data_IF_707179803067
#
_entry.id   IF_707179803067
#
_cell.length_a   1.000
_cell.length_b   1.000
_cell.length_c   1.000
_cell.angle_alpha   90.00
_cell.angle_beta   90.00
_cell.angle_gamma   90.00
#
_symmetry.space_group_name_H-M   'P 1'
#
loop_
_entity.id
_entity.type
_entity.pdbx_description
1 polymer ?
#
# COMPACT_ATOMS: atom_id res chain seq x y z
N UNK A 1 -31.01 -14.75 -9.45
CA UNK A 1 -30.32 -13.51 -9.28
C UNK A 1 -29.06 -13.16 -9.58
N UNK A 2 -28.45 -13.27 -10.92
CA UNK A 2 -27.05 -13.06 -11.55
C UNK A 2 -26.39 -11.96 -10.71
N UNK A 3 -25.47 -11.97 -9.57
CA UNK A 3 -25.00 -10.80 -9.12
C UNK A 3 -23.55 -10.70 -10.66
N UNK A 4 -23.52 -9.58 -11.00
CA UNK A 4 -22.41 -8.79 -12.00
C UNK A 4 -21.60 -8.53 -10.63
N UNK A 5 -20.42 -8.80 -10.69
CA UNK A 5 -18.98 -8.51 -10.08
C UNK A 5 -18.51 -7.28 -11.20
N UNK A 6 -18.39 -6.28 -10.72
CA UNK A 6 -18.10 -4.63 -11.52
C UNK A 6 -16.30 -5.43 -11.14
N UNK A 7 -15.90 -6.23 -12.20
CA UNK A 7 -14.25 -6.28 -12.02
C UNK A 7 -14.13 -4.73 -12.63
N UNK A 8 -12.87 -3.77 -12.99
CA UNK A 8 -12.99 -2.79 -14.09
C UNK A 8 -12.13 -4.37 -15.70
N UNK A 9 -12.78 -4.16 -16.41
CA UNK A 9 -12.89 -4.77 -17.42
C UNK A 9 -11.50 -4.41 -18.47
N UNK A 10 -11.30 -5.18 -18.89
CA UNK A 10 -9.90 -5.18 -19.95
C UNK A 10 -10.53 -3.98 -20.79
N UNK A 11 -10.06 -3.58 -21.61
CA UNK A 11 -10.69 -2.60 -22.44
C UNK A 11 -11.15 -3.30 -24.01
N UNK A 12 -12.35 -2.88 -24.49
CA UNK A 12 -12.42 -3.59 -25.71
C UNK A 12 -11.39 -3.48 -27.07
N UNK A 13 -11.16 -4.67 -27.57
CA UNK A 13 -10.27 -4.45 -28.35
C UNK A 13 -10.59 -4.35 -30.22
N UNK A 14 -10.43 -3.68 -31.08
CA UNK A 14 -10.93 -3.55 -32.39
C UNK A 14 -10.57 -5.44 -33.12
N UNK A 15 -10.21 -6.33 -32.33
CA UNK A 15 -10.51 -8.03 -32.80
C UNK A 15 -11.76 -8.16 -32.38
N UNK A 16 -12.35 -8.16 -31.00
CA UNK A 16 -13.31 -8.26 -30.54
C UNK A 16 -14.62 -7.47 -31.13
N UNK A 17 -14.55 -6.38 -31.44
CA UNK A 17 -15.18 -5.52 -33.07
C UNK A 17 -15.41 -5.98 -33.26
N UNK A 18 -14.20 -6.23 -34.65
CA UNK A 18 -14.59 -6.92 -35.72
C UNK A 18 -14.84 -8.32 -36.01
N UNK A 19 -15.08 -9.07 -35.06
CA UNK A 19 -15.18 -10.39 -34.53
C UNK A 19 -17.01 -10.23 -34.36
N UNK A 20 -17.58 -9.45 -33.47
CA UNK A 20 -18.95 -8.87 -33.69
C UNK A 20 -19.57 -8.72 -34.57
N UNK A 21 -19.24 -7.47 -34.83
CA UNK A 21 -19.80 -7.14 -36.54
C UNK A 21 -19.49 -8.20 -37.36
N UNK A 22 -18.81 -8.96 -37.98
CA UNK A 22 -18.69 -10.35 -38.51
C UNK A 22 -19.71 -11.65 -38.10
N UNK A 23 -19.67 -11.81 -36.61
CA UNK A 23 -21.15 -12.45 -36.73
C UNK A 23 -22.67 -11.91 -36.76
N UNK A 24 -22.22 -10.47 -36.83
CA UNK A 24 -23.87 -9.99 -36.51
C UNK A 24 -24.03 -9.91 -38.02
N UNK A 25 -22.91 -9.85 -39.29
CA UNK A 25 -23.66 -10.00 -40.91
C UNK A 25 -23.65 -11.41 -41.64
N UNK A 26 -23.21 -12.46 -40.82
CA UNK A 26 -22.68 -13.75 -41.48
C UNK A 26 -23.99 -14.45 -40.85
N UNK A 27 -24.10 -14.15 -39.52
CA UNK A 27 -25.01 -15.05 -38.88
C UNK A 27 -26.56 -14.60 -38.39
N UNK A 28 -27.80 -15.33 -38.50
CA UNK A 28 -28.82 -14.97 -37.51
C UNK A 28 -29.06 -15.07 -36.21
N UNK A 29 -27.71 -14.77 -35.30
CA UNK A 29 -27.54 -14.60 -33.86
C UNK A 29 -28.21 -13.51 -33.18
N UNK A 30 -28.75 -13.24 -32.22
CA UNK A 30 -29.32 -12.38 -31.22
C UNK A 30 -27.82 -11.69 -30.73
N UNK A 31 -27.50 -10.33 -30.65
CA UNK A 31 -26.98 -9.45 -29.77
C UNK A 31 -26.21 -9.65 -28.73
N UNK A 32 -27.36 -10.33 -28.19
CA UNK A 32 -26.26 -11.18 -26.95
C UNK A 32 -25.42 -12.25 -26.70
N UNK A 33 -25.81 -12.91 -27.92
CA UNK A 33 -25.11 -13.77 -28.37
C UNK A 33 -24.03 -13.59 -29.01
N UNK A 34 -24.19 -13.08 -30.27
CA UNK A 34 -22.92 -12.17 -30.83
C UNK A 34 -21.79 -11.51 -30.18
N UNK A 35 -22.06 -10.76 -29.20
CA UNK A 35 -21.48 -10.31 -28.02
C UNK A 35 -21.05 -10.98 -26.98
N UNK A 36 -21.08 -12.28 -26.62
CA UNK A 36 -20.52 -12.93 -25.67
C UNK A 36 -19.63 -13.68 -26.64
N UNK A 37 -20.18 -14.33 -27.64
CA UNK A 37 -18.95 -14.75 -28.80
C UNK A 37 -17.58 -14.24 -29.39
N UNK A 38 -18.03 -12.21 -29.00
CA UNK A 38 -16.83 -11.76 -29.01
C UNK A 38 -16.02 -11.48 -27.97
N UNK A 39 -16.35 -12.14 -26.70
CA UNK A 39 -15.77 -11.79 -25.62
C UNK A 39 -16.85 -10.34 -24.77
N UNK A 40 -17.85 -9.70 -25.27
CA UNK A 40 -18.44 -8.30 -25.05
C UNK A 40 -19.37 -8.70 -24.44
N UNK A 41 -19.15 -8.02 -23.23
CA UNK A 41 -21.25 -7.31 -22.44
C UNK A 41 -22.07 -7.42 -23.43
N UNK A 42 -23.25 -7.57 -22.96
CA UNK A 42 -24.53 -7.33 -23.43
C UNK A 42 -24.77 -5.99 -24.15
N UNK A 43 -24.50 -5.22 -23.03
CA UNK A 43 -24.23 -3.75 -23.56
C UNK A 43 -23.62 -2.97 -24.54
N UNK A 44 -22.39 -4.14 -23.93
CA UNK A 44 -21.35 -2.82 -25.37
C UNK A 44 -21.71 -3.70 -26.78
N UNK A 45 -22.69 -4.49 -26.65
CA UNK A 45 -23.11 -5.61 -27.94
C UNK A 45 -24.24 -4.38 -28.77
N UNK A 46 -24.82 -3.96 -27.36
CA UNK A 46 -26.03 -2.77 -28.13
C UNK A 46 -25.57 -1.96 -28.46
N UNK A 47 -24.75 -1.65 -27.82
CA UNK A 47 -23.70 -0.22 -28.30
C UNK A 47 -23.45 -0.04 -29.47
N UNK A 48 -22.50 -1.09 -29.97
CA UNK A 48 -21.50 -1.20 -31.33
C UNK A 48 -22.66 -1.32 -32.44
N UNK A 49 -23.95 -2.17 -31.95
CA UNK A 49 -24.93 -2.61 -33.01
C UNK A 49 -25.79 -1.01 -33.47
N UNK A 50 -25.85 -0.31 -32.24
CA UNK A 50 -26.38 1.37 -32.47
C UNK A 50 -25.41 1.95 -33.14
N UNK A 51 -24.10 1.61 -32.89
CA UNK A 51 -22.84 2.86 -33.28
C UNK A 51 -21.38 1.91 -33.81
N UNK A 52 -21.57 1.16 -35.21
CA UNK A 52 -20.68 0.77 -35.47
C UNK A 52 -19.22 0.83 -36.25
N UNK A 53 -18.30 1.67 -34.55
CA UNK A 53 -17.21 1.88 -35.05
C UNK A 53 -16.16 1.33 -33.96
N UNK A 54 -15.13 1.33 -34.71
CA UNK A 54 -14.05 0.79 -34.12
C UNK A 54 -13.39 1.04 -32.53
N UNK A 55 -13.00 1.05 -31.35
CA UNK A 55 -12.82 1.42 -30.42
C UNK A 55 -11.42 2.78 -30.64
N UNK A 56 -10.15 1.68 -31.76
CA UNK A 56 -9.10 2.73 -32.28
C UNK A 56 -10.01 3.62 -33.32
N UNK A 57 -10.60 3.80 -33.84
CA UNK A 57 -11.25 5.05 -34.56
C UNK A 57 -12.16 6.27 -34.29
N UNK A 58 -12.35 5.96 -32.81
CA UNK A 58 -13.41 6.50 -31.66
C UNK A 58 -12.25 7.87 -31.89
N UNK A 59 -12.82 9.25 -31.54
CA UNK A 59 -12.16 10.57 -31.35
C UNK A 59 -10.94 10.48 -30.43
N UNK A 60 -10.25 10.84 -29.90
CA UNK A 60 -8.93 10.01 -28.63
C UNK A 60 -10.05 11.41 -27.74
N UNK A 61 -10.24 10.48 -26.30
CA UNK A 61 -10.62 11.58 -25.17
C UNK A 61 -10.14 12.90 -25.21
N UNK A 62 -10.95 13.99 -24.61
CA UNK A 62 -10.56 15.33 -24.77
C UNK A 62 -9.55 15.35 -24.15
N UNK A 63 -8.57 15.98 -24.17
CA UNK A 63 -7.60 16.38 -23.33
C UNK A 63 -7.34 17.35 -22.47
N UNK A 64 -6.79 17.99 -21.92
CA UNK A 64 -7.14 18.87 -20.55
C UNK A 64 -7.30 19.97 -21.16
N UNK A 65 -8.20 20.74 -20.45
CA UNK A 65 -9.31 21.84 -21.27
C UNK A 65 -8.06 23.21 -20.28
N UNK A 66 -7.12 22.76 -19.73
CA UNK A 66 -6.63 23.90 -19.21
C UNK A 66 -4.89 23.65 -18.55
N UNK A 67 -4.35 24.93 -19.02
CA UNK A 67 -2.96 24.51 -18.91
C UNK A 67 -2.71 23.72 -17.18
N UNK A 68 -1.66 22.74 -17.17
CA UNK A 68 -1.20 22.38 -15.63
C UNK A 68 -0.77 23.55 -15.17
N UNK A 69 -0.85 24.56 -13.92
CA UNK A 69 -0.41 25.57 -12.85
C UNK A 69 0.85 24.90 -12.37
N UNK A 70 0.72 23.39 -12.22
CA UNK A 70 1.85 22.41 -11.57
C UNK A 70 3.19 22.15 -12.63
N UNK A 71 2.75 22.54 -13.94
CA UNK A 71 3.90 21.81 -14.58
C UNK A 71 5.08 22.23 -14.30
N UNK A 72 5.68 23.03 -14.35
CA UNK A 72 7.19 23.84 -14.47
C UNK A 72 7.45 24.02 -12.78
N UNK A 73 6.74 24.55 -11.75
CA UNK A 73 6.66 24.94 -10.15
C UNK A 73 7.01 23.01 -9.77
N UNK A 74 6.75 22.23 -10.30
CA UNK A 74 6.89 20.38 -9.78
C UNK A 74 8.34 20.17 -10.08
N UNK A 75 8.63 20.28 -11.10
CA UNK A 75 9.92 20.16 -11.44
C UNK A 75 11.29 21.04 -10.66
N UNK A 76 11.01 21.96 -10.61
CA UNK A 76 11.82 23.17 -10.29
C UNK A 76 11.68 23.62 -8.76
N UNK A 77 10.30 23.11 -7.86
CA UNK A 77 10.51 23.42 -6.37
C UNK A 77 10.20 21.99 -5.69
N UNK A 78 9.51 21.37 -6.29
CA UNK A 78 8.47 20.29 -5.63
C UNK A 78 9.72 19.11 -5.48
N UNK A 79 10.55 18.84 -6.64
CA UNK A 79 11.17 17.68 -6.62
C UNK A 79 12.72 18.00 -6.28
N UNK A 80 12.84 19.21 -6.26
CA UNK A 80 14.35 19.70 -5.42
C UNK A 80 13.82 19.51 -3.76
N UNK A 81 12.84 19.67 -2.99
CA UNK A 81 12.48 19.53 -2.03
C UNK A 81 12.32 18.35 -1.38
N UNK A 82 11.44 17.28 -1.99
CA UNK A 82 11.61 16.06 -2.03
C UNK A 82 12.88 15.39 -1.74
N UNK A 83 13.76 15.07 -2.92
CA UNK A 83 15.03 14.74 -2.94
C UNK A 83 15.70 15.06 -2.06
N UNK A 84 16.13 16.41 -1.54
CA UNK A 84 16.54 16.66 -0.14
C UNK A 84 15.68 16.25 1.49
N UNK A 85 14.85 16.32 1.30
CA UNK A 85 13.98 15.56 2.67
C UNK A 85 12.71 15.22 2.00
N UNK A 86 12.56 13.56 2.12
CA UNK A 86 11.70 13.02 1.67
C UNK A 86 10.28 13.16 3.08
N UNK A 87 10.68 13.56 4.18
CA UNK A 87 9.76 13.37 5.31
C UNK A 87 8.38 14.51 5.27
N UNK A 88 8.66 15.52 4.18
CA UNK A 88 7.63 16.45 4.75
C UNK A 88 6.20 15.81 4.40
N UNK A 89 5.05 16.36 4.59
CA UNK A 89 3.61 15.82 4.32
C UNK A 89 3.03 16.81 3.08
N UNK A 90 3.04 15.67 2.10
CA UNK A 90 1.93 16.45 1.01
C UNK A 90 1.39 17.77 0.98
N UNK A 91 0.97 18.14 2.03
CA UNK A 91 -0.40 18.99 2.77
C UNK A 91 0.42 20.26 3.42
N UNK A 92 2.22 20.14 3.66
CA UNK A 92 2.73 21.14 4.18
C UNK A 92 3.53 21.36 2.70
N UNK A 93 3.54 20.60 2.20
CA UNK A 93 4.45 21.21 0.56
C UNK A 93 3.20 22.21 -0.58
N UNK A 94 1.92 21.95 -0.06
CA UNK A 94 0.87 22.17 -0.76
C UNK A 94 0.81 23.65 0.00
N UNK A 95 0.89 23.77 1.59
CA UNK A 95 0.47 25.12 1.58
C UNK A 95 1.64 26.02 2.00
N UNK A 96 3.25 25.39 1.96
CA UNK A 96 4.53 26.58 1.39
C UNK A 96 4.25 26.82 0.07
N UNK A 97 3.60 26.10 -1.10
CA UNK A 97 3.28 26.51 -2.21
C UNK A 97 2.17 27.51 -2.47
N UNK A 98 1.19 27.86 -1.79
CA UNK A 98 0.14 28.52 -1.54
C UNK A 98 0.76 29.99 -0.95
N UNK A 99 1.61 29.92 0.14
CA UNK A 99 2.26 31.00 0.70
C UNK A 99 3.73 31.41 -0.41
N UNK A 100 3.84 30.90 -1.21
CA UNK A 100 5.00 31.59 -2.27
C UNK A 100 4.35 31.74 -3.06
N UNK A 101 3.40 31.05 -4.05
CA UNK A 101 2.75 31.31 -5.03
C UNK A 101 1.21 32.03 -4.99
N UNK A 102 0.74 33.00 -4.39
CA UNK A 102 -0.41 33.32 -4.00
C UNK A 102 -1.59 32.60 -5.19
N UNK A 103 -1.22 32.99 -6.17
CA UNK A 103 -1.91 33.12 -7.53
C UNK A 103 -2.64 31.74 -8.03
N UNK A 104 -1.93 30.47 -7.17
CA UNK A 104 -1.97 29.03 -7.38
C UNK A 104 -3.62 28.93 -7.01
N UNK A 105 -4.02 28.36 -7.88
CA UNK A 105 -5.90 27.82 -7.00
C UNK A 105 -5.51 26.63 -6.43
N UNK A 106 -6.41 26.87 -5.24
CA UNK A 106 -6.67 25.69 -4.15
C UNK A 106 -6.26 24.31 -4.82
N UNK A 107 -7.91 24.53 -6.36
CA UNK A 107 -7.80 22.68 -6.45
C UNK A 107 -6.55 22.10 -7.03
N UNK A 108 -5.33 22.96 -7.15
CA UNK A 108 -4.29 21.67 -7.13
C UNK A 108 -3.82 20.89 -6.20
N UNK A 109 -4.11 20.76 -4.92
CA UNK A 109 -4.07 20.30 -3.77
C UNK A 109 -3.92 18.64 -4.42
N UNK A 110 -4.85 18.17 -4.94
CA UNK A 110 -5.51 16.77 -5.44
C UNK A 110 -3.87 15.86 -6.47
N UNK A 111 -4.10 17.08 -7.32
CA UNK A 111 -2.98 16.75 -8.28
C UNK A 111 -1.47 16.63 -8.03
N UNK A 112 -1.03 17.53 -6.71
CA UNK A 112 0.23 17.53 -6.13
C UNK A 112 0.60 16.28 -5.14
N UNK A 113 -0.53 16.09 -4.56
CA UNK A 113 -0.56 14.89 -3.93
C UNK A 113 -0.07 13.95 -4.75
N UNK A 114 -1.24 13.52 -5.77
CA UNK A 114 -1.07 12.41 -6.86
C UNK A 114 0.39 12.37 -7.41
N UNK A 115 1.20 13.57 -7.64
CA UNK A 115 2.42 13.36 -7.83
C UNK A 115 2.91 12.92 -7.10
N UNK A 116 3.12 13.60 -6.00
CA UNK A 116 4.12 13.14 -4.47
C UNK A 116 3.72 11.87 -4.90
N UNK A 117 2.73 11.29 -4.54
CA UNK A 117 2.90 9.72 -4.43
C UNK A 117 3.31 9.23 -5.53
N UNK A 118 2.80 9.46 -6.80
CA UNK A 118 4.27 8.45 -7.86
C UNK A 118 5.51 8.61 -7.82
N UNK A 119 5.55 9.81 -7.04
CA UNK A 119 7.41 9.87 -7.05
C UNK A 119 7.94 9.06 -6.25
N UNK A 120 7.35 9.08 -4.86
CA UNK A 120 7.54 8.02 -3.65
C UNK A 120 7.47 7.03 -3.95
N UNK A 121 6.52 6.30 -4.61
CA UNK A 121 6.10 5.06 -5.29
C UNK A 121 7.44 4.42 -6.29
N UNK A 122 7.82 5.54 -7.25
CA UNK A 122 9.16 5.17 -7.62
C UNK A 122 10.75 4.99 -6.79
N UNK A 123 10.82 5.60 -5.46
CA UNK A 123 11.81 5.85 -4.61
C UNK A 123 12.07 4.58 -3.91
N UNK A 124 13.42 4.20 -3.58
CA UNK A 124 13.90 3.39 -2.73
C UNK A 124 13.36 2.08 -1.78
N UNK A 125 11.84 2.58 -1.87
CA UNK A 125 11.24 1.11 -0.86
C UNK A 125 9.85 0.89 -1.07
N UNK A 126 9.93 0.16 -2.53
CA UNK A 126 8.33 -0.06 -3.34
C UNK A 126 7.64 -1.12 -2.20
N UNK A 127 6.29 -0.59 -1.76
CA UNK A 127 5.95 -1.38 -0.87
C UNK A 127 4.78 -2.12 -1.72
N UNK A 128 4.63 -3.14 -1.93
CA UNK A 128 3.24 -3.76 -2.80
C UNK A 128 2.28 -4.45 -1.60
N UNK A 129 0.70 -4.29 -2.10
CA UNK A 129 -0.04 -4.85 -1.29
C UNK A 129 -0.30 -5.91 -2.25
N UNK A 130 -0.72 -7.49 -1.95
CA UNK A 130 -0.76 -8.62 -2.43
C UNK A 130 -2.26 -8.78 -2.04
N UNK A 131 -3.17 -9.07 -2.51
CA UNK A 131 -4.63 -9.85 -2.16
C UNK A 131 -4.89 -10.84 -2.36
N UNK A 132 -4.65 -12.03 -1.78
CA UNK A 132 -4.84 -13.36 -2.18
C UNK A 132 -6.67 -13.72 -1.85
N UNK A 133 -6.89 -14.22 -2.45
CA UNK A 133 -8.33 -15.15 -2.43
C UNK A 133 -7.79 -16.25 -1.26
N UNK A 134 -8.81 -16.33 -0.16
CA UNK A 134 -8.87 -17.06 0.74
C UNK A 134 -9.25 -18.69 0.69
N UNK A 135 -10.03 -18.96 -0.71
CA UNK A 135 -10.71 -19.92 -1.54
C UNK A 135 -9.79 -20.28 -2.53
N UNK A 136 -9.04 -21.58 -2.42
CA UNK A 136 -8.20 -21.94 -3.61
C UNK A 136 -8.95 -22.32 -4.96
N UNK A 137 -8.91 -22.81 -5.97
CA UNK A 137 -9.49 -23.13 -7.11
C UNK A 137 -10.21 -24.88 -6.32
N UNK A 138 -9.27 -25.01 -5.57
CA UNK A 138 -10.22 -26.60 -5.14
C UNK A 138 -11.24 -26.26 -4.30
N UNK A 139 -11.57 -25.28 -3.77
CA UNK A 139 -12.52 -25.18 -2.87
C UNK A 139 -11.61 -25.06 -1.11
N UNK A 140 -10.58 -25.48 -1.03
CA UNK A 140 -10.23 -25.50 0.48
C UNK A 140 -9.87 -23.96 0.50
N UNK A 141 -10.21 -23.81 2.06
CA UNK A 141 -9.87 -22.39 2.48
C UNK A 141 -8.40 -22.24 2.96
N UNK A 142 -7.76 -21.33 2.55
CA UNK A 142 -6.37 -20.92 2.94
C UNK A 142 -6.65 -20.02 4.66
N UNK A 143 -6.03 -21.03 5.70
CA UNK A 143 -6.13 -20.35 6.94
C UNK A 143 -4.83 -19.73 7.79
N UNK A 144 -4.90 -18.58 7.27
CA UNK A 144 -3.39 -18.08 7.64
C UNK A 144 -3.33 -17.72 8.98
N UNK A 145 -3.20 -18.41 10.17
CA UNK A 145 -2.58 -18.21 11.70
C UNK A 145 -1.61 -16.74 11.57
N UNK A 146 -1.30 -16.25 12.45
CA UNK A 146 0.22 -15.56 13.31
C UNK A 146 1.35 -16.13 13.21
N UNK A 147 1.36 -17.43 13.10
CA UNK A 147 2.58 -18.21 13.44
C UNK A 147 3.10 -18.35 11.66
N UNK A 148 2.15 -18.64 10.94
CA UNK A 148 2.33 -18.68 9.55
C UNK A 148 2.81 -17.51 8.81
N UNK A 149 2.40 -16.10 9.20
CA UNK A 149 3.05 -15.31 8.81
C UNK A 149 4.32 -14.82 8.74
N UNK A 150 5.43 -15.16 9.35
CA UNK A 150 6.34 -15.33 9.32
C UNK A 150 7.64 -16.47 8.22
N UNK A 151 6.81 -17.25 8.32
CA UNK A 151 7.52 -18.08 7.41
C UNK A 151 7.01 -17.68 6.00
N UNK A 152 5.53 -17.09 5.80
CA UNK A 152 5.14 -16.81 4.26
C UNK A 152 6.00 -15.56 4.08
N UNK A 153 6.76 -14.76 4.86
CA UNK A 153 7.69 -13.73 4.73
C UNK A 153 8.97 -14.04 3.82
N UNK A 154 9.52 -15.21 4.71
CA UNK A 154 10.51 -16.12 4.62
C UNK A 154 10.70 -16.45 3.00
N UNK A 155 9.28 -17.52 2.64
CA UNK A 155 9.28 -18.20 1.90
C UNK A 155 9.28 -17.20 0.56
N UNK A 156 8.77 -15.77 0.76
CA UNK A 156 7.94 -14.94 -0.08
C UNK A 156 9.45 -13.75 -0.47
N UNK A 157 10.58 -13.69 0.74
CA UNK A 157 11.89 -13.10 0.30
C UNK A 157 12.66 -14.05 -0.45
N UNK A 158 12.49 -15.45 -0.25
CA UNK A 158 13.35 -16.30 -0.81
C UNK A 158 12.71 -16.46 -2.07
N UNK A 159 12.24 -16.61 -2.60
CA UNK A 159 11.01 -16.61 -3.89
C UNK A 159 11.68 -15.40 -5.01
N UNK A 160 11.58 -13.90 -4.04
CA UNK A 160 12.13 -13.03 -4.64
C UNK A 160 14.09 -12.76 -5.21
N UNK A 161 14.68 -13.54 -4.10
CA UNK A 161 16.39 -13.79 -4.44
C UNK A 161 16.33 -14.96 -5.63
N UNK A 162 15.32 -15.72 -5.57
CA UNK A 162 15.30 -17.24 -7.14
C UNK A 162 15.30 -15.76 -8.60
N UNK A 163 14.47 -14.86 -8.14
CA UNK A 163 14.04 -14.01 -9.41
C UNK A 163 15.46 -12.61 -9.37
N UNK A 164 16.31 -12.67 -8.82
CA UNK A 164 17.43 -11.92 -8.52
C UNK A 164 17.10 -10.17 -7.68
N UNK A 165 15.81 -10.53 -7.03
CA UNK A 165 15.94 -9.31 -6.37
C UNK A 165 16.04 -9.56 -5.27
N UNK A 166 17.29 -8.97 -4.74
CA UNK A 166 17.53 -8.52 -3.13
C UNK A 166 16.38 -8.31 -1.83
N UNK A 167 16.20 -9.41 -1.14
CA UNK A 167 14.91 -9.15 -0.06
C UNK A 167 15.15 -9.79 0.74
N UNK A 168 15.22 -9.11 2.35
CA UNK A 168 15.25 -9.28 3.31
C UNK A 168 14.23 -9.76 4.41
N UNK A 169 13.91 -11.15 4.91
CA UNK A 169 12.40 -11.09 5.88
C UNK A 169 12.93 -10.78 7.66
N UNK A 170 13.05 -9.81 8.39
CA UNK A 170 13.57 -9.39 9.34
C UNK A 170 12.21 -9.28 10.23
N UNK A 171 12.18 -10.28 11.43
CA UNK A 171 10.82 -9.95 12.18
C UNK A 171 10.80 -8.08 12.59
N UNK A 172 9.49 -8.16 12.66
CA UNK A 172 9.28 -6.64 13.52
C UNK A 172 9.99 -6.89 14.95
N UNK A 173 10.09 -7.80 15.99
CA UNK A 173 10.87 -7.55 17.06
C UNK A 173 12.16 -7.93 17.06
N UNK A 174 12.87 -8.43 16.08
CA UNK A 174 14.42 -8.69 15.82
C UNK A 174 15.13 -7.37 15.16
N UNK A 175 14.10 -6.71 14.48
CA UNK A 175 13.87 -5.24 14.74
C UNK A 175 14.55 -4.33 15.86
N UNK A 176 15.62 -3.60 16.02
CA UNK A 176 15.23 -2.82 16.92
C UNK A 176 14.42 -2.15 17.37
N UNK A 177 14.31 -2.04 18.76
CA UNK A 177 12.84 -1.68 19.26
C UNK A 177 12.45 -0.12 19.29
N UNK A 178 11.52 -0.25 17.87
CA UNK A 178 10.71 0.44 17.73
C UNK A 178 9.87 1.26 18.87
N UNK A 179 10.33 2.78 19.05
CA UNK A 179 9.70 3.38 20.07
C UNK A 179 8.45 3.66 19.71
N UNK A 180 7.25 3.47 20.11
CA UNK A 180 5.94 3.59 20.15
C UNK A 180 5.71 4.70 20.29
N UNK A 181 5.38 5.52 19.10
CA UNK A 181 5.11 6.59 19.19
C UNK A 181 4.05 7.56 20.43
N UNK A 182 4.34 8.48 20.87
CA UNK A 182 3.43 8.94 21.91
C UNK A 182 1.66 9.01 21.22
N UNK A 183 1.08 8.68 22.38
CA UNK A 183 -0.63 8.91 22.13
C UNK A 183 -0.45 10.28 21.93
N UNK A 184 -1.15 10.86 20.64
CA UNK A 184 -1.24 12.34 20.51
C UNK A 184 -2.03 13.20 21.58
N UNK A 185 -2.90 12.40 22.84
CA UNK A 185 -3.42 13.56 24.03
C UNK A 185 -2.37 13.27 24.81
N UNK A 186 -1.60 12.81 25.50
CA UNK A 186 -0.05 12.65 25.98
C UNK A 186 0.80 13.43 25.81
N UNK A 187 1.41 13.94 24.10
CA UNK A 187 1.73 14.76 23.64
C UNK A 187 2.01 15.96 23.83
N UNK A 188 0.52 16.45 23.32
CA UNK A 188 -0.18 17.66 23.57
C UNK A 188 -0.11 17.78 25.23
N UNK A 189 -0.41 17.14 25.94
CA UNK A 189 -0.41 17.48 27.61
C UNK A 189 1.47 17.75 27.90
N UNK A 190 1.99 17.36 27.20
CA UNK A 190 3.77 17.37 27.37
C UNK A 190 4.78 18.68 26.99
N UNK A 191 3.81 19.17 25.26
CA UNK A 191 4.08 20.47 24.89
C UNK A 191 3.53 21.41 25.64
N UNK A 192 2.40 21.45 26.15
CA UNK A 192 1.88 22.45 27.12
C UNK A 192 2.90 22.50 28.72
N UNK A 193 3.72 21.58 28.85
CA UNK A 193 4.63 21.87 29.81
C UNK A 193 3.82 21.13 30.78
N UNK A 194 2.90 20.20 31.50
CA UNK A 194 2.07 19.57 31.72
C UNK A 194 2.52 18.23 32.24
N UNK A 195 2.51 17.36 33.21
CA UNK A 195 2.62 16.39 33.28
C UNK A 195 1.50 15.03 32.86
N UNK A 196 1.26 13.87 32.18
CA UNK A 196 0.65 13.10 32.30
C UNK A 196 -0.20 12.38 33.23
N UNK A 197 -1.03 12.58 33.84
CA UNK A 197 -1.69 11.82 35.04
C UNK A 197 -1.06 10.07 34.91
N UNK A 198 -0.78 9.69 33.57
CA UNK A 198 -0.54 7.96 33.69
C UNK A 198 0.96 7.90 33.87
N UNK A 199 1.81 9.40 33.72
CA UNK A 199 3.18 9.11 33.91
C UNK A 199 3.31 9.45 35.63
N UNK A 200 2.39 10.68 36.27
CA UNK A 200 2.43 10.27 37.77
C UNK A 200 1.95 9.43 38.55
N UNK A 201 0.88 8.12 37.92
CA UNK A 201 0.41 6.93 38.39
C UNK A 201 1.54 5.80 38.02
N UNK A 202 2.50 5.57 37.03
CA UNK A 202 3.14 5.01 37.27
C UNK A 202 4.87 5.25 38.31
N UNK A 203 4.90 6.65 38.15
CA UNK A 203 5.86 6.75 39.64
C UNK A 203 5.47 6.79 40.68
N UNK A 204 3.99 7.02 41.12
CA UNK A 204 3.64 6.10 42.65
C UNK A 204 3.16 4.61 42.64
N UNK A 205 3.36 4.22 41.74
CA UNK A 205 3.74 2.40 41.17
C UNK A 205 4.94 1.88 41.84
N UNK A 206 5.84 2.75 40.73
CA UNK A 206 7.19 2.17 40.52
C UNK A 206 7.75 2.66 42.51
N UNK A 207 7.54 4.18 42.36
CA UNK A 207 7.56 4.56 44.35
C UNK A 207 7.30 3.47 45.40
N UNK A 208 6.32 2.92 45.12
CA UNK A 208 5.75 1.84 45.99
C UNK A 208 6.52 0.43 45.92
N UNK A 209 6.44 -0.39 44.95
CA UNK A 209 7.62 -1.61 44.64
C UNK A 209 8.79 -1.02 45.00
N UNK A 210 9.50 0.10 44.95
CA UNK A 210 10.61 0.12 45.42
C UNK A 210 10.60 0.36 47.14
N UNK A 211 9.84 0.61 47.58
CA UNK A 211 9.64 0.96 49.04
C UNK A 211 8.97 -0.21 49.51
N UNK A 212 8.50 -1.25 49.13
CA UNK A 212 8.21 -2.93 49.45
C UNK A 212 9.15 -3.40 48.65
N UNK A 213 10.46 -3.59 48.11
CA UNK A 213 11.12 -4.40 47.87
C UNK A 213 12.64 -3.86 48.14
N UNK A 214 12.99 -3.21 49.48
CA UNK A 214 14.41 -2.58 49.28
C UNK A 214 15.07 -2.12 48.78
N UNK A 215 14.72 -0.85 47.95
CA UNK A 215 15.08 -0.25 46.69
C UNK A 215 15.21 -1.16 45.31
N UNK A 216 14.58 -2.49 45.31
CA UNK A 216 15.00 -2.78 43.98
C UNK A 216 13.04 -3.16 43.45
N UNK A 217 13.21 -2.90 42.10
CA UNK A 217 12.12 -3.46 41.48
C UNK A 217 11.98 -4.92 41.15
N UNK A 218 10.88 -5.20 41.79
CA UNK A 218 10.28 -6.87 41.83
C UNK A 218 10.09 -7.84 40.19
N UNK A 219 11.27 -8.29 40.23
CA UNK A 219 11.27 -9.03 38.69
C UNK A 219 10.27 -10.00 38.82
N UNK A 220 9.42 -9.23 37.60
CA UNK A 220 7.95 -9.97 37.05
C UNK A 220 8.84 -11.89 36.06
N UNK A 221 7.45 -12.59 36.80
CA UNK A 221 8.01 -13.81 36.73
C UNK A 221 7.87 -14.12 34.67
N UNK A 222 7.55 -13.16 33.97
CA UNK A 222 7.86 -13.05 32.70
C UNK A 222 9.13 -12.43 31.82
N UNK A 223 9.45 -11.69 32.64
CA UNK A 223 10.95 -10.71 32.48
C UNK A 223 11.77 -11.63 31.98
N UNK A 224 12.54 -13.26 32.32
CA UNK A 224 12.99 -13.68 31.95
C UNK A 224 12.35 -14.70 30.37
N UNK A 225 11.28 -14.92 30.59
CA UNK A 225 10.23 -15.53 29.31
C UNK A 225 10.49 -14.52 28.37
N UNK A 226 10.47 -13.24 28.21
CA UNK A 226 10.72 -12.36 27.65
C UNK A 226 11.87 -12.08 26.89
N UNK A 227 12.82 -12.22 27.70
CA UNK A 227 14.69 -12.35 27.26
C UNK A 227 15.10 -13.78 26.33
N UNK A 228 14.39 -14.79 27.33
CA UNK A 228 14.50 -15.91 26.88
C UNK A 228 13.61 -16.04 24.53
N UNK A 229 12.63 -15.50 25.15
CA UNK A 229 11.85 -15.14 23.59
C UNK A 229 12.56 -14.58 22.93
N UNK A 230 13.44 -13.65 22.99
CA UNK A 230 14.13 -12.39 22.60
C UNK A 230 15.58 -12.84 22.09
N UNK A 231 16.12 -13.79 23.16
CA UNK A 231 17.13 -14.57 22.71
C UNK A 231 17.19 -15.55 21.57
N UNK A 232 15.82 -16.60 21.66
CA UNK A 232 15.80 -17.42 20.83
C UNK A 232 15.30 -16.90 19.11
N UNK A 233 15.25 -15.58 18.84
CA UNK A 233 15.01 -15.31 17.11
C UNK A 233 16.15 -14.61 17.21
N UNK A 234 16.84 -14.04 17.97
CA UNK A 234 18.20 -13.52 17.79
C UNK A 234 19.22 -14.99 17.17
N UNK A 235 19.03 -15.79 17.67
CA UNK A 235 19.56 -17.26 17.39
C UNK A 235 19.03 -17.87 15.53
N UNK A 236 18.00 -17.89 15.86
CA UNK A 236 17.21 -18.15 14.35
C UNK A 236 17.74 -17.54 13.66
N UNK A 237 17.49 -15.98 13.58
CA UNK A 237 18.17 -15.04 12.49
C UNK A 237 20.11 -15.49 12.08
N UNK A 238 20.81 -16.05 13.08
CA UNK A 238 22.08 -15.82 12.67
C UNK A 238 22.24 -17.13 11.60
N UNK A 239 21.58 -18.31 12.39
CA UNK A 239 21.42 -19.72 11.54
C UNK A 239 20.90 -19.53 10.19
N UNK A 240 19.66 -18.83 10.03
CA UNK A 240 19.44 -18.49 8.65
C UNK A 240 20.25 -17.79 7.86
N UNK A 241 21.31 -16.97 8.16
CA UNK A 241 22.26 -16.40 7.80
C UNK A 241 23.65 -16.70 7.05
N UNK A 242 23.83 -18.07 8.23
CA UNK A 242 25.14 -19.00 8.09
C UNK A 242 24.51 -19.91 6.83
N UNK A 243 23.24 -20.35 6.70
CA UNK A 243 22.89 -21.65 5.68
C UNK A 243 22.41 -20.80 4.22
N UNK A 244 22.84 -19.72 3.96
CA UNK A 244 22.88 -18.95 2.77
C UNK A 244 24.29 -18.77 2.30
N UNK A 245 25.57 -18.89 2.57
CA UNK A 245 26.46 -19.06 2.61
C UNK A 245 27.51 -20.19 1.73
N UNK A 246 26.45 -21.00 1.42
CA UNK A 246 27.14 -22.76 0.52
C UNK A 246 26.30 -22.40 -0.43
N UNK A 247 26.96 -22.42 -1.75
CA UNK A 247 26.58 -22.29 -2.82
C UNK A 247 26.94 -21.29 -4.31
#
# INVERSE_FOLDING_TARGET
>A
MFGRSFMPGRHVTDQQTRLFMTLRKTQPVPVPVAAARAGLSQATGYRLQADPILPSHKKPRRGRRRPDPLSDIFDTEVLPLLKSSPGPRPVAIFEELLRRYPDLSADIRRTLERRIRAWRADTQHPHVHLTVRTIGQDGERLNLRKADLQHLRDTFAEKLRQRGIEAESTPRHARSKTRKGEATPVYKIRQRGRRPLADARKERQVQRELKDNAGQLAQKPWDDALVARRNRVITNLRQCRAGSGGL
#
